data_IF_080006125963
#
_entry.id   IF_080006125963
#
_cell.length_a   1.000
_cell.length_b   1.000
_cell.length_c   1.000
_cell.angle_alpha   90.00
_cell.angle_beta   90.00
_cell.angle_gamma   90.00
#
_symmetry.space_group_name_H-M   'P 1'
#
loop_
_entity.id
_entity.type
_entity.pdbx_description
1 polymer ?
#
# COMPACT_ATOMS: atom_id res chain seq x y z
N UNK A 1 -7.38 -11.08 1.31
CA UNK A 1 -7.15 -11.73 0.21
C UNK A 1 -5.46 -11.79 0.93
N UNK A 2 -5.22 -13.72 0.57
CA UNK A 2 -3.96 -13.67 1.41
C UNK A 2 -2.82 -14.34 0.44
N UNK A 3 -1.84 -13.48 0.04
CA UNK A 3 -0.49 -13.87 -1.05
C UNK A 3 0.15 -14.39 -0.12
N UNK A 4 0.61 -16.12 -0.99
CA UNK A 4 1.94 -16.65 -0.36
C UNK A 4 2.89 -16.37 -0.61
N UNK A 5 3.90 -16.79 -0.29
CA UNK A 5 5.67 -16.44 -0.65
C UNK A 5 6.65 -17.18 0.19
N UNK A 6 7.05 -17.47 -0.83
CA UNK A 6 8.48 -18.36 -1.07
C UNK A 6 9.55 -17.59 -1.53
N UNK A 7 10.18 -17.07 0.07
CA UNK A 7 11.65 -16.15 0.12
C UNK A 7 12.12 -17.24 0.85
N UNK A 8 13.59 -17.76 0.03
CA UNK A 8 14.43 -18.65 0.95
C UNK A 8 15.42 -17.73 1.75
N UNK A 9 15.54 -16.83 1.37
CA UNK A 9 16.91 -15.82 1.90
C UNK A 9 15.86 -14.69 2.28
N UNK A 10 16.93 -14.00 3.25
CA UNK A 10 16.42 -12.68 3.89
C UNK A 10 15.87 -11.59 2.50
N UNK A 11 14.84 -10.41 3.08
CA UNK A 11 14.45 -9.96 1.71
C UNK A 11 13.95 -8.47 2.30
N UNK A 12 13.60 -8.04 1.07
CA UNK A 12 12.74 -6.82 1.64
C UNK A 12 11.49 -6.31 0.84
N UNK A 13 10.55 -5.94 1.20
CA UNK A 13 9.69 -5.44 0.59
C UNK A 13 9.07 -3.90 0.42
N UNK A 14 8.91 -3.48 -0.95
CA UNK A 14 8.52 -1.97 -0.84
C UNK A 14 7.35 -2.17 -1.40
N UNK A 15 6.85 -1.28 -1.65
CA UNK A 15 5.28 -1.06 -2.36
C UNK A 15 5.24 0.75 -2.75
N UNK A 16 4.57 0.58 -4.02
CA UNK A 16 4.46 2.33 -4.56
C UNK A 16 2.68 2.22 -5.22
N UNK A 17 1.90 3.18 -4.94
CA UNK A 17 1.23 3.41 -5.96
C UNK A 17 1.57 4.76 -6.42
N UNK A 18 0.75 4.14 -7.89
CA UNK A 18 0.69 5.21 -9.09
C UNK A 18 0.32 6.53 -8.58
N UNK A 19 -1.00 6.57 -8.33
CA UNK A 19 -1.63 7.96 -8.54
C UNK A 19 -0.89 8.91 -7.04
N UNK A 20 -1.04 8.08 -6.17
CA UNK A 20 -1.12 8.28 -4.69
C UNK A 20 -1.98 8.60 -3.74
N UNK A 21 -2.97 8.10 -5.18
CA UNK A 21 -4.65 7.75 -4.13
C UNK A 21 -5.52 7.50 -5.29
N UNK A 22 -6.71 7.03 -4.97
CA UNK A 22 -7.87 6.16 -5.97
C UNK A 22 -8.43 7.71 -6.61
N UNK A 23 -8.62 7.42 -7.86
CA UNK A 23 -9.02 7.98 -8.67
C UNK A 23 -10.28 7.87 -9.95
N UNK A 24 -11.55 8.86 -9.30
CA UNK A 24 -12.47 8.61 -10.07
C UNK A 24 -12.00 8.56 -11.94
N UNK A 25 -12.89 7.08 -12.42
CA UNK A 25 -12.71 6.61 -13.41
C UNK A 25 -13.77 7.06 -14.67
N UNK A 26 -15.08 7.17 -13.72
CA UNK A 26 -16.40 7.20 -14.86
C UNK A 26 -16.37 8.70 -15.08
N UNK A 27 -16.09 9.58 -14.01
CA UNK A 27 -15.98 11.27 -13.96
C UNK A 27 -14.95 12.21 -13.97
N UNK A 28 -14.29 13.09 -14.69
CA UNK A 28 -13.62 14.09 -14.53
C UNK A 28 -13.70 15.19 -13.39
N UNK A 29 -12.84 16.30 -13.06
CA UNK A 29 -13.71 17.07 -12.19
C UNK A 29 -13.98 18.14 -13.07
N UNK A 30 -15.37 18.68 -12.65
CA UNK A 30 -16.30 19.19 -13.55
C UNK A 30 -16.57 20.83 -12.71
N UNK A 31 -15.85 21.36 -11.21
CA UNK A 31 -15.80 21.99 -10.58
C UNK A 31 -17.04 22.23 -10.01
N UNK A 32 -18.22 20.96 -9.62
CA UNK A 32 -19.32 20.98 -9.20
C UNK A 32 -19.21 20.68 -7.44
N UNK A 33 -17.85 21.21 -7.04
CA UNK A 33 -17.23 21.21 -5.69
C UNK A 33 -17.53 19.54 -5.05
N UNK A 34 -17.65 18.52 -5.51
CA UNK A 34 -17.60 17.24 -4.94
C UNK A 34 -15.81 17.17 -5.32
N UNK A 35 -15.28 15.96 -4.77
CA UNK A 35 -13.98 15.66 -4.99
C UNK A 35 -13.55 14.44 -5.59
N UNK A 36 -12.75 14.00 -6.72
CA UNK A 36 -12.47 13.55 -7.49
C UNK A 36 -11.46 12.06 -7.20
N UNK A 37 -10.92 12.51 -5.92
CA UNK A 37 -9.91 11.93 -5.42
C UNK A 37 -10.16 11.43 -4.33
N UNK A 38 -9.63 10.29 -3.98
CA UNK A 38 -9.96 9.62 -2.29
C UNK A 38 -8.28 9.28 -2.09
N UNK A 39 -7.78 9.56 -0.77
CA UNK A 39 -6.71 9.04 -0.25
C UNK A 39 -7.05 7.51 0.39
N UNK A 40 -5.87 6.40 0.93
CA UNK A 40 -6.23 5.08 1.48
C UNK A 40 -5.31 4.99 1.95
N UNK A 41 -5.43 4.20 2.87
CA UNK A 41 -4.32 3.98 3.86
C UNK A 41 -3.93 2.27 3.40
N UNK A 42 -2.76 1.83 3.46
CA UNK A 42 -2.11 0.42 3.13
C UNK A 42 -1.21 -0.08 3.81
N UNK A 43 -0.88 -1.27 4.41
CA UNK A 43 -0.16 -2.14 5.20
C UNK A 43 -0.19 -3.61 4.68
N UNK A 44 1.29 -4.02 4.73
CA UNK A 44 1.16 -5.39 4.81
C UNK A 44 2.02 -5.56 6.21
N UNK A 45 1.42 -6.62 6.29
CA UNK A 45 1.90 -7.79 7.46
C UNK A 45 2.17 -9.53 7.01
N UNK A 46 4.03 -9.70 7.32
CA UNK A 46 4.19 -10.83 6.53
C UNK A 46 4.91 -11.85 7.61
N UNK A 47 4.55 -13.03 7.51
CA UNK A 47 5.32 -13.96 8.24
C UNK A 47 6.58 -14.71 8.46
N UNK A 48 7.42 -14.42 8.96
CA UNK A 48 8.93 -15.26 8.68
C UNK A 48 9.52 -16.49 9.70
N UNK A 49 9.83 -17.06 9.86
CA UNK A 49 10.98 -18.07 10.46
C UNK A 49 11.21 -17.63 11.60
N UNK A 50 11.71 -16.56 11.50
CA UNK A 50 12.02 -15.30 12.28
C UNK A 50 11.29 -14.27 13.71
N UNK A 51 9.51 -14.18 12.81
CA UNK A 51 8.87 -14.08 13.33
C UNK A 51 7.89 -12.79 12.58
N UNK A 52 7.03 -12.40 12.72
CA UNK A 52 6.13 -11.66 11.87
C UNK A 52 6.76 -10.24 11.75
N UNK A 53 7.19 -9.51 10.46
CA UNK A 53 7.18 -8.26 10.01
C UNK A 53 5.67 -7.47 9.78
N UNK A 54 5.81 -6.13 9.81
CA UNK A 54 4.70 -5.26 9.44
C UNK A 54 5.26 -3.92 9.36
N UNK A 55 4.54 -2.93 8.07
CA UNK A 55 4.80 -1.82 7.57
C UNK A 55 4.20 -0.76 8.54
N UNK A 56 3.56 -0.90 9.29
CA UNK A 56 2.56 0.14 10.08
C UNK A 56 1.44 0.49 8.69
N UNK A 57 1.02 1.84 8.99
CA UNK A 57 -0.21 2.07 8.29
C UNK A 57 0.67 2.86 7.12
N UNK A 58 0.54 3.04 5.82
CA UNK A 58 0.98 4.28 4.94
C UNK A 58 -0.31 4.77 4.39
N UNK A 59 0.08 5.99 4.16
CA UNK A 59 -1.17 6.97 3.26
C UNK A 59 -0.65 6.92 1.97
N UNK A 60 -1.36 6.55 1.11
CA UNK A 60 -0.99 6.34 -0.37
C UNK A 60 -0.38 7.48 -0.94
N UNK A 61 -1.02 8.70 -0.51
CA UNK A 61 -0.16 9.74 -0.69
C UNK A 61 1.24 9.86 0.22
N UNK A 62 1.88 9.07 1.09
CA UNK A 62 3.18 8.66 1.10
C UNK A 62 3.61 7.48 0.47
N UNK A 63 2.93 6.87 -0.55
CA UNK A 63 3.16 5.72 -0.74
C UNK A 63 3.74 5.65 -2.17
N UNK A 64 4.02 6.38 -2.41
CA UNK A 64 5.02 7.44 -3.75
C UNK A 64 6.57 7.43 -3.54
N UNK A 65 7.09 7.64 -4.84
CA UNK A 65 8.80 7.87 -4.76
C UNK A 65 8.97 8.84 -4.18
N UNK A 66 9.91 8.76 -3.43
CA UNK A 66 10.31 9.42 -2.26
C UNK A 66 9.58 10.36 -0.80
N UNK A 67 8.62 8.78 -0.96
CA UNK A 67 7.35 9.22 0.19
C UNK A 67 8.04 8.24 1.02
N UNK A 68 7.57 9.18 2.40
CA UNK A 68 8.25 8.87 4.04
C UNK A 68 7.61 7.68 4.22
N UNK A 69 6.88 6.92 3.74
CA UNK A 69 6.29 5.35 4.46
C UNK A 69 7.04 4.53 4.32
N UNK A 70 7.78 3.37 4.86
CA UNK A 70 8.86 2.76 5.04
C UNK A 70 8.50 2.00 3.65
N UNK A 71 7.90 1.89 3.57
CA UNK A 71 7.40 0.72 1.80
C UNK A 71 7.83 1.75 0.83
N UNK A 72 7.96 2.87 0.93
CA UNK A 72 8.37 3.81 -0.35
C UNK A 72 9.07 3.98 -0.16
N UNK A 73 10.27 3.85 1.10
CA UNK A 73 11.62 4.20 1.19
C UNK A 73 12.55 3.26 0.86
N UNK A 74 13.59 3.60 0.24
CA UNK A 74 14.93 2.47 0.05
C UNK A 74 14.91 1.50 0.48
N UNK A 75 15.47 0.49 0.66
CA UNK A 75 15.43 -0.77 1.52
C UNK A 75 14.08 -1.52 2.18
N UNK A 76 12.74 -0.51 2.01
CA UNK A 76 11.64 -1.15 2.38
C UNK A 76 11.44 -1.63 3.61
N UNK A 77 10.31 -2.31 4.00
CA UNK A 77 10.32 -3.03 5.18
C UNK A 77 11.23 -4.82 4.88
N UNK A 78 12.38 -4.59 5.61
CA UNK A 78 12.85 -5.75 5.94
C UNK A 78 12.66 -6.75 6.53
N UNK A 79 13.01 -7.77 6.02
CA UNK A 79 13.02 -9.26 6.99
C UNK A 79 13.62 -9.59 8.36
N UNK A 80 14.67 -8.58 8.15
CA UNK A 80 15.52 -9.18 9.13
C UNK A 80 16.90 -10.22 8.61
N UNK A 81 17.13 -11.18 9.60
CA UNK A 81 17.23 -12.08 8.66
C UNK A 81 16.56 -13.78 8.39
N UNK A 82 14.90 -13.30 8.89
CA UNK A 82 14.03 -14.13 8.16
C UNK A 82 14.02 -14.46 6.63
N UNK A 83 13.36 -15.85 6.74
CA UNK A 83 13.25 -16.02 5.41
C UNK A 83 11.47 -16.59 5.53
N UNK A 84 10.62 -16.79 4.62
CA UNK A 84 9.32 -16.96 4.31
C UNK A 84 9.22 -18.16 3.37
N UNK A 85 9.14 -19.18 3.16
CA UNK A 85 9.09 -20.25 2.84
C UNK A 85 7.41 -20.55 3.27
N UNK A 86 6.74 -20.88 2.22
CA UNK A 86 5.24 -21.27 2.18
C UNK A 86 4.29 -20.25 3.56
N UNK A 87 4.76 -19.15 3.34
CA UNK A 87 4.09 -18.52 4.47
C UNK A 87 3.53 -17.03 3.92
N UNK A 88 2.51 -16.67 4.70
CA UNK A 88 1.18 -16.01 4.18
C UNK A 88 1.81 -14.39 4.39
N UNK A 89 0.87 -13.58 3.42
CA UNK A 89 1.20 -12.11 3.47
C UNK A 89 -0.01 -11.61 3.66
N UNK A 90 -0.60 -10.90 4.49
CA UNK A 90 -2.09 -9.86 4.53
C UNK A 90 -1.63 -8.52 4.01
N UNK A 91 -2.25 -8.14 3.10
CA UNK A 91 -2.30 -7.25 2.56
C UNK A 91 -4.07 -6.36 2.75
N UNK A 92 -3.23 -5.30 3.46
CA UNK A 92 -4.85 -4.45 3.82
C UNK A 92 -4.95 -3.39 2.79
N UNK A 93 -6.22 -2.62 2.85
CA UNK A 93 -6.36 -1.22 2.45
C UNK A 93 -7.31 -0.77 2.87
N UNK A 94 -7.39 0.42 3.87
CA UNK A 94 -8.11 0.76 4.27
C UNK A 94 -8.50 2.12 4.04
N UNK A 95 -10.01 3.09 4.14
CA UNK A 95 -9.90 4.03 3.82
C UNK A 95 -10.38 5.30 5.21
N UNK A 96 -10.58 6.45 5.35
CA UNK A 96 -11.19 7.12 6.10
C UNK A 96 -12.62 7.53 5.73
N UNK A 97 -13.67 7.44 6.64
CA UNK A 97 -15.15 7.43 6.52
C UNK A 97 -15.10 8.38 5.87
N UNK A 98 -16.33 8.70 4.60
CA UNK A 98 -16.35 9.83 3.87
C UNK A 98 -17.07 11.28 5.20
N UNK A 99 -17.63 11.07 6.10
CA UNK A 99 -17.58 12.07 7.39
C UNK A 99 -16.55 12.88 7.25
N UNK A 100 -15.22 12.70 7.39
CA UNK A 100 -13.74 13.16 7.67
C UNK A 100 -13.44 13.44 6.29
N UNK A 101 -13.91 13.31 5.18
CA UNK A 101 -13.82 14.50 4.08
C UNK A 101 -14.23 15.79 3.82
N UNK A 102 -13.35 16.63 3.43
CA UNK A 102 -13.51 17.85 3.22
C UNK A 102 -14.96 18.31 1.75
N UNK A 103 -15.10 17.47 1.32
CA UNK A 103 -15.95 17.72 0.19
C UNK A 103 -16.70 15.89 -0.07
N UNK A 104 -17.75 15.95 -0.63
CA UNK A 104 -18.20 14.77 -0.78
C UNK A 104 -17.53 14.04 -2.15
N UNK A 105 -17.25 12.45 -2.13
CA UNK A 105 -16.90 11.89 -3.57
C UNK A 105 -17.79 11.93 -4.30
N UNK A 106 -17.60 12.60 -4.87
CA UNK A 106 -18.59 11.94 -6.87
C UNK A 106 -18.84 10.88 -6.75
N UNK A 107 -19.94 10.67 -7.57
CA UNK A 107 -20.64 9.29 -7.93
C UNK A 107 -19.34 8.79 -9.11
N UNK A 108 -19.52 7.43 -8.74
CA UNK A 108 -18.52 6.58 -9.68
C UNK A 108 -17.49 5.39 -9.47
N UNK A 109 -16.74 5.08 -10.17
CA UNK A 109 -15.88 3.79 -9.70
C UNK A 109 -14.23 4.85 -9.07
N UNK A 110 -13.93 4.23 -8.87
CA UNK A 110 -12.54 5.01 -8.02
C UNK A 110 -11.11 3.93 -8.03
N UNK A 111 -9.88 4.11 -8.86
CA UNK A 111 -9.17 3.09 -9.40
C UNK A 111 -7.76 3.84 -8.89
N UNK A 112 -6.60 2.69 -8.58
CA UNK A 112 -5.11 3.06 -8.57
C UNK A 112 -4.15 1.87 -8.54
N UNK A 113 -3.09 1.88 -8.89
CA UNK A 113 -2.19 0.46 -9.04
C UNK A 113 -1.32 0.91 -7.61
N UNK A 114 -1.23 -0.28 -7.27
CA UNK A 114 -0.10 -0.74 -5.60
C UNK A 114 0.92 -1.25 -6.24
N UNK A 115 2.08 -1.03 -6.85
CA UNK A 115 2.76 -2.16 -6.91
C UNK A 115 3.43 -2.74 -6.09
N UNK A 116 3.75 -3.80 -5.95
CA UNK A 116 4.57 -4.61 -4.30
C UNK A 116 5.89 -5.15 -5.11
N UNK A 117 7.24 -4.95 -4.68
CA UNK A 117 8.32 -5.05 -5.22
C UNK A 117 8.71 -5.62 -3.40
N UNK A 118 9.66 -7.54 -4.29
CA UNK A 118 10.15 -8.00 -3.16
C UNK A 118 11.36 -8.14 -4.08
N UNK A 119 12.60 -7.72 -3.05
CA UNK A 119 14.00 -8.16 -3.27
C UNK A 119 14.39 -8.80 -2.01
N UNK A 120 15.64 -9.75 -3.37
CA UNK A 120 16.42 -10.62 -1.78
C UNK A 120 17.36 -10.04 -1.44
N UNK A 121 18.09 -9.88 -0.20
CA UNK A 121 18.61 -9.04 0.05
C UNK A 121 20.25 -10.02 0.09
N UNK A 122 21.57 -9.57 -0.42
CA UNK A 122 22.71 -10.44 0.07
C UNK A 122 23.22 -9.98 0.91
#
# INVERSE_FOLDING_TARGET
>A
MALRLDCNTPFQVTAKSEAGRLTNRSASDDLSGYAFTKAYGFSIELDTDAGKIRSGRCLSSTLVDGGACVLAQPGGLGSGDGVAIGRDATLTVDWPAQTTLGRRLAAGDYSDTITISIAARS
#
